data_IF_460571890186
#
_entry.id   IF_460571890186
#
_cell.length_a   1.000
_cell.length_b   1.000
_cell.length_c   1.000
_cell.angle_alpha   90.00
_cell.angle_beta   90.00
_cell.angle_gamma   90.00
#
_symmetry.space_group_name_H-M   'P 1'
#
loop_
_entity.id
_entity.type
_entity.pdbx_description
1 polymer ?
#
# COMPACT_ATOMS: atom_id res chain seq x y z
N UNK A 1 -40.40 -0.42 13.35
CA UNK A 1 -38.75 0.30 12.56
C UNK A 1 -37.59 -0.22 13.42
N UNK A 2 -36.71 -1.01 13.09
CA UNK A 2 -35.70 -1.10 13.69
C UNK A 2 -34.40 -0.58 13.15
N UNK A 3 -34.49 0.61 14.05
CA UNK A 3 -32.62 0.91 14.45
C UNK A 3 -32.24 0.04 14.81
N UNK A 4 -31.65 -0.80 13.73
CA UNK A 4 -30.41 -1.99 14.30
C UNK A 4 -28.99 -0.47 14.23
N UNK A 5 -28.63 -0.27 15.13
CA UNK A 5 -28.00 0.33 15.78
C UNK A 5 -26.66 0.96 14.03
N UNK A 6 -26.78 1.72 13.43
CA UNK A 6 -25.91 2.13 12.30
C UNK A 6 -24.47 2.23 12.64
N UNK A 7 -24.96 2.95 14.48
CA UNK A 7 -23.36 3.02 15.17
C UNK A 7 -22.52 2.19 15.64
N UNK A 8 -23.17 0.80 15.67
CA UNK A 8 -22.74 -0.43 16.30
C UNK A 8 -22.66 -0.99 15.32
N UNK A 9 -23.03 -1.27 14.00
CA UNK A 9 -22.73 -1.57 12.37
C UNK A 9 -20.87 -0.74 12.03
N UNK A 10 -21.22 0.39 11.67
CA UNK A 10 -20.14 1.43 11.40
C UNK A 10 -18.69 0.56 12.50
N UNK A 11 -19.00 0.60 14.02
CA UNK A 11 -17.88 0.47 14.96
C UNK A 11 -17.10 -0.99 14.50
N UNK A 12 -18.29 -2.15 14.26
CA UNK A 12 -17.91 -3.16 14.08
C UNK A 12 -16.61 -3.45 12.48
N UNK A 13 -17.42 -2.36 11.23
CA UNK A 13 -16.76 -2.51 10.50
C UNK A 13 -15.35 -1.82 10.34
N UNK A 14 -15.61 -0.50 11.43
CA UNK A 14 -13.96 -0.27 11.62
C UNK A 14 -13.07 -1.45 12.56
N UNK A 15 -13.85 -1.93 13.28
CA UNK A 15 -12.96 -3.08 13.59
C UNK A 15 -12.22 -4.00 12.91
N UNK A 16 -13.37 -4.27 12.32
CA UNK A 16 -12.88 -5.01 11.08
C UNK A 16 -11.85 -4.94 10.10
N UNK A 17 -12.06 -3.19 10.03
CA UNK A 17 -11.30 -2.84 9.00
C UNK A 17 -9.38 -2.79 9.57
N UNK A 18 -9.43 -2.49 10.59
CA UNK A 18 -8.15 -2.14 11.77
C UNK A 18 -7.98 -3.78 11.78
N UNK A 19 -8.66 -4.81 11.76
CA UNK A 19 -8.02 -6.38 12.15
C UNK A 19 -7.67 -6.50 10.53
N UNK A 20 -8.52 -6.44 9.24
CA UNK A 20 -7.58 -6.64 7.87
C UNK A 20 -6.23 -5.74 7.76
N UNK A 21 -5.83 -4.50 8.46
CA UNK A 21 -4.88 -3.96 8.12
C UNK A 21 -3.91 -4.72 8.88
N UNK A 22 -3.63 -5.63 10.24
CA UNK A 22 -3.09 -6.22 10.63
C UNK A 22 -2.93 -7.08 10.25
N UNK A 23 -3.81 -8.06 9.89
CA UNK A 23 -3.85 -9.22 8.78
C UNK A 23 -2.91 -9.05 7.87
N UNK A 24 -3.00 -8.19 7.26
CA UNK A 24 -1.96 -7.83 5.41
C UNK A 24 -0.55 -7.61 6.43
N UNK A 25 -0.25 -6.75 7.43
CA UNK A 25 1.21 -6.28 8.21
C UNK A 25 1.36 -7.61 8.66
N UNK A 26 0.92 -8.77 9.12
CA UNK A 26 1.58 -9.61 9.56
C UNK A 26 2.28 -10.65 8.28
N UNK A 27 1.37 -10.89 6.96
CA UNK A 27 1.48 -11.53 6.39
C UNK A 27 2.93 -10.70 5.38
N UNK A 28 2.71 -9.21 4.92
CA UNK A 28 4.08 -8.52 5.15
C UNK A 28 5.48 -9.05 5.62
N UNK A 29 5.10 -8.77 7.05
CA UNK A 29 6.16 -9.27 8.03
C UNK A 29 6.66 -11.02 8.01
N UNK A 30 5.98 -12.12 7.62
CA UNK A 30 6.15 -13.30 7.19
C UNK A 30 7.31 -13.52 6.07
N UNK A 31 6.52 -12.64 4.58
CA UNK A 31 7.05 -12.47 3.62
C UNK A 31 8.78 -12.21 3.76
N UNK A 32 8.80 -10.97 4.56
CA UNK A 32 10.00 -10.49 5.00
C UNK A 32 11.17 -11.65 5.75
N UNK A 33 10.18 -12.19 7.17
CA UNK A 33 10.96 -13.23 7.74
C UNK A 33 11.73 -14.21 6.59
N UNK A 34 10.66 -14.52 6.03
CA UNK A 34 11.13 -16.02 4.96
C UNK A 34 11.92 -15.75 3.92
N UNK A 35 11.88 -14.41 3.49
CA UNK A 35 12.89 -14.19 2.24
C UNK A 35 14.35 -13.85 2.95
N UNK A 36 14.63 -13.09 4.13
CA UNK A 36 15.71 -12.57 4.81
C UNK A 36 16.44 -13.78 5.94
N UNK A 37 15.25 -14.34 6.50
CA UNK A 37 16.00 -15.34 7.88
C UNK A 37 15.91 -16.65 7.17
N UNK A 38 15.40 -16.94 6.30
CA UNK A 38 15.34 -18.70 5.77
C UNK A 38 15.57 -18.88 4.42
N UNK A 39 16.36 -17.21 3.56
CA UNK A 39 16.45 -17.48 2.32
C UNK A 39 15.59 -18.21 1.32
N UNK A 40 14.35 -17.71 1.69
CA UNK A 40 13.90 -18.97 0.96
C UNK A 40 13.37 -17.90 -0.60
N UNK A 41 12.75 -18.95 -1.57
CA UNK A 41 13.15 -18.46 -3.20
C UNK A 41 11.82 -17.87 -3.03
N UNK A 42 11.44 -17.04 -4.17
CA UNK A 42 9.66 -16.41 -4.14
C UNK A 42 8.97 -17.49 -4.84
N UNK A 43 9.40 -18.76 -5.53
CA UNK A 43 8.39 -19.44 -5.82
C UNK A 43 7.94 -20.31 -4.30
N UNK A 44 8.34 -20.44 -2.84
CA UNK A 44 8.17 -20.70 -1.63
C UNK A 44 7.35 -19.89 -1.09
N UNK A 45 6.88 -18.50 -1.41
CA UNK A 45 6.07 -17.43 -0.63
C UNK A 45 4.90 -16.94 -1.63
N UNK A 46 4.72 -18.03 -2.40
CA UNK A 46 3.72 -17.24 -3.04
C UNK A 46 2.46 -16.81 -2.88
N UNK A 47 1.82 -17.84 -1.54
CA UNK A 47 0.88 -17.19 -0.61
C UNK A 47 0.78 -16.19 -0.15
N UNK A 48 2.03 -15.26 0.04
CA UNK A 48 2.13 -14.15 0.76
C UNK A 48 2.28 -13.26 -0.28
N UNK A 49 2.53 -13.45 -1.49
CA UNK A 49 2.93 -12.74 -2.82
C UNK A 49 1.39 -12.60 -3.20
N UNK A 50 0.60 -13.67 -3.19
CA UNK A 50 -0.70 -13.32 -3.93
C UNK A 50 -1.73 -12.59 -2.80
N UNK A 51 -1.75 -12.76 -1.45
CA UNK A 51 -2.09 -11.99 -0.48
C UNK A 51 -1.89 -10.14 -0.89
N UNK A 52 -0.53 -10.35 -0.77
CA UNK A 52 0.09 -8.93 -0.45
C UNK A 52 -0.52 -8.50 -2.13
N UNK A 53 -0.64 -8.97 -3.59
CA UNK A 53 -1.34 -8.39 -4.48
C UNK A 53 -2.53 -8.14 -4.71
N UNK A 54 -3.46 -9.29 -4.57
CA UNK A 54 -5.15 -9.66 -4.26
C UNK A 54 -5.62 -8.50 -3.72
N UNK A 55 -5.25 -8.33 -2.60
CA UNK A 55 -5.91 -7.45 -1.39
C UNK A 55 -6.29 -6.29 -1.50
N UNK A 56 -5.12 -5.37 -2.09
CA UNK A 56 -5.41 -4.07 -3.12
C UNK A 56 -6.01 -4.09 -3.86
N UNK A 57 -6.16 -5.13 -4.82
CA UNK A 57 -6.84 -4.93 -6.17
C UNK A 57 -8.30 -5.77 -5.78
N UNK A 58 -8.28 -6.32 -5.13
CA UNK A 58 -10.20 -6.32 -4.49
C UNK A 58 -10.47 -5.07 -4.00
N UNK A 59 -9.51 -4.31 -2.50
CA UNK A 59 -10.06 -3.17 -2.37
C UNK A 59 -10.54 -2.19 -3.38
N UNK A 60 -9.43 -2.23 -4.08
CA UNK A 60 -9.32 -1.17 -5.51
C UNK A 60 -10.41 -1.46 -6.50
N UNK A 61 -11.29 -2.61 -6.54
CA UNK A 61 -12.31 -3.26 -7.16
C UNK A 61 -13.55 -2.77 -6.97
N UNK A 62 -13.48 -3.38 -5.13
CA UNK A 62 -15.10 -2.91 -4.47
C UNK A 62 -15.32 -1.99 -4.04
N UNK A 63 -14.38 -0.83 -3.28
CA UNK A 63 -14.18 0.65 -3.38
C UNK A 63 -15.19 1.37 -4.94
N UNK A 64 -14.79 0.60 -6.28
CA UNK A 64 -15.13 1.41 -6.90
C UNK A 64 -16.80 0.79 -7.57
N UNK A 65 -17.09 -0.14 -7.26
CA UNK A 65 -18.21 -0.79 -6.84
C UNK A 65 -19.50 -0.07 -5.89
N UNK A 66 -18.77 0.42 -4.65
CA UNK A 66 -19.22 0.70 -3.80
C UNK A 66 -19.23 1.73 -3.82
N UNK A 67 -19.03 2.89 -4.92
CA UNK A 67 -19.01 4.46 -4.93
C UNK A 67 -18.01 4.93 -4.21
N UNK A 68 -16.95 4.35 -3.31
CA UNK A 68 -16.12 4.59 -1.98
C UNK A 68 -15.24 5.23 -2.35
N UNK A 69 -14.93 6.43 -1.90
CA UNK A 69 -13.37 6.81 -1.99
C UNK A 69 -12.30 5.93 -1.02
N UNK A 70 -11.97 5.31 -1.39
CA UNK A 70 -10.90 4.21 0.17
C UNK A 70 -9.97 5.76 0.53
N UNK A 71 -9.50 6.43 -0.25
CA UNK A 71 -8.80 7.82 0.47
C UNK A 71 -9.73 8.54 1.24
N UNK A 72 -9.53 8.28 2.31
CA UNK A 72 -10.45 9.14 3.71
C UNK A 72 -9.60 10.97 3.66
N UNK A 73 -8.42 10.75 3.28
CA UNK A 73 -6.72 11.46 3.34
C UNK A 73 -6.44 11.67 2.55
N UNK A 74 -7.00 12.25 0.95
CA UNK A 74 -6.03 12.55 -0.11
C UNK A 74 -5.23 13.20 0.34
N UNK A 75 -5.57 14.76 1.30
CA UNK A 75 -4.45 15.53 1.70
C UNK A 75 -3.62 15.20 2.57
N UNK A 76 -3.68 14.11 3.42
CA UNK A 76 -2.59 13.63 4.39
C UNK A 76 -1.54 12.20 3.57
N UNK A 77 -1.74 12.08 2.15
CA UNK A 77 -1.15 11.34 0.97
C UNK A 77 -0.39 12.58 0.78
N UNK A 78 -0.54 13.69 0.30
CA UNK A 78 -0.13 14.75 -0.30
C UNK A 78 0.82 15.13 0.51
N UNK A 79 0.77 14.90 1.62
CA UNK A 79 1.95 15.64 2.86
C UNK A 79 3.40 15.40 2.80
N UNK A 80 4.11 16.04 2.44
CA UNK A 80 5.43 15.91 1.83
C UNK A 80 6.30 14.80 2.95
N UNK A 81 6.20 15.47 3.63
CA UNK A 81 6.73 14.32 5.16
C UNK A 81 6.17 13.06 5.17
N UNK A 82 5.06 12.81 4.70
CA UNK A 82 4.98 11.51 4.92
C UNK A 82 5.44 10.68 3.21
N UNK A 83 5.64 11.34 2.74
CA UNK A 83 5.95 10.37 1.43
C UNK A 83 7.33 10.73 1.77
N UNK A 84 8.27 11.47 2.12
CA UNK A 84 9.36 11.40 2.49
C UNK A 84 9.58 10.74 3.48
N UNK A 85 9.00 9.90 4.86
CA UNK A 85 9.25 9.02 5.65
C UNK A 85 8.63 7.65 4.40
N UNK A 86 7.92 7.51 3.71
CA UNK A 86 7.97 6.16 3.29
C UNK A 86 9.26 5.78 2.08
N UNK A 87 9.04 7.15 1.30
CA UNK A 87 10.76 6.64 0.90
C UNK A 87 12.01 6.20 1.35
N UNK A 88 12.30 6.69 2.68
CA UNK A 88 12.99 6.03 3.40
C UNK A 88 12.95 4.97 3.67
N UNK A 89 11.71 4.65 4.52
CA UNK A 89 11.15 3.33 5.03
C UNK A 89 11.65 2.32 3.72
N UNK A 90 11.40 2.84 2.18
CA UNK A 90 11.64 2.10 0.87
C UNK A 90 13.14 2.10 1.01
N UNK A 91 14.04 2.68 1.25
CA UNK A 91 15.36 2.59 0.93
C UNK A 91 15.73 2.13 2.36
N UNK A 92 15.47 1.88 3.40
CA UNK A 92 15.72 1.23 4.59
C UNK A 92 15.85 -0.54 4.56
N UNK A 93 14.11 -0.72 3.48
CA UNK A 93 13.72 -1.93 3.38
C UNK A 93 14.92 -2.62 2.53
N UNK A 94 15.23 -2.04 1.30
CA UNK A 94 15.57 -2.24 -0.17
C UNK A 94 17.27 -2.56 0.63
N UNK A 95 17.46 -1.94 1.26
CA UNK A 95 19.44 -2.29 1.81
C UNK A 95 19.12 -2.87 2.67
N UNK A 96 18.01 -3.52 3.55
CA UNK A 96 18.28 -4.48 4.64
C UNK A 96 18.16 -5.92 3.48
N UNK A 97 17.33 -5.78 3.10
CA UNK A 97 17.30 -7.07 1.99
C UNK A 97 18.59 -6.83 0.66
N UNK A 98 18.82 -5.87 0.44
CA UNK A 98 20.29 -6.15 -0.04
C UNK A 98 21.36 -6.83 1.18
N UNK A 99 21.82 -6.22 2.18
CA UNK A 99 22.75 -7.00 3.23
C UNK A 99 22.28 -8.47 3.40
N UNK A 100 21.37 -8.14 3.33
CA UNK A 100 20.34 -10.08 3.57
C UNK A 100 20.81 -10.89 2.76
N UNK A 101 20.48 -10.54 1.73
CA UNK A 101 20.93 -11.46 -0.05
C UNK A 101 22.09 -11.74 -0.23
N UNK A 102 22.99 -11.05 0.35
CA UNK A 102 24.29 -11.42 0.24
C UNK A 102 25.01 -11.04 -1.38
N UNK A 103 24.20 -10.29 -2.28
CA UNK A 103 24.51 -10.41 -3.33
C UNK A 103 26.00 -9.08 -3.27
N UNK A 104 27.33 -9.14 -3.87
CA UNK A 104 28.11 -7.91 -4.05
C UNK A 104 27.41 -7.45 -5.11
N UNK A 105 27.09 -6.29 -5.05
CA UNK A 105 26.29 -5.62 -5.98
C UNK A 105 27.53 -4.71 -5.75
N UNK A 106 28.38 -4.60 -6.61
CA UNK A 106 28.94 -3.13 -6.89
C UNK A 106 28.35 -1.66 -7.14
N UNK A 107 29.61 -1.13 -6.12
CA UNK A 107 28.77 -0.36 -5.61
C UNK A 107 28.24 0.83 -6.78
N UNK A 108 28.85 1.36 -8.00
CA UNK A 108 28.00 1.65 -9.56
C UNK A 108 26.98 0.76 -9.51
N UNK A 109 26.37 -0.07 -9.39
CA UNK A 109 25.19 -0.90 -9.49
C UNK A 109 23.93 -0.78 -8.50
N UNK A 110 24.77 -0.81 -7.23
CA UNK A 110 23.71 -0.22 -5.86
C UNK A 110 23.43 1.28 -6.30
N UNK A 111 24.01 2.17 -6.65
CA UNK A 111 23.62 3.90 -6.97
C UNK A 111 22.67 3.66 -7.88
N UNK A 112 22.59 3.21 -9.39
CA UNK A 112 21.56 3.05 -9.70
C UNK A 112 20.49 2.15 -9.49
N UNK A 113 20.61 1.32 -9.01
CA UNK A 113 19.34 0.96 -8.47
C UNK A 113 18.60 1.34 -7.42
N UNK A 114 19.01 2.42 -6.66
CA UNK A 114 18.23 3.24 -5.54
C UNK A 114 17.89 4.38 -5.96
N UNK A 115 18.78 4.74 -7.34
CA UNK A 115 18.22 6.44 -8.45
C UNK A 115 16.58 5.42 -9.02
N UNK A 116 17.20 4.23 -9.54
CA UNK A 116 15.85 4.09 -10.08
C UNK A 116 14.63 3.68 -9.01
N UNK A 117 14.79 2.73 -8.02
CA UNK A 117 13.85 2.90 -7.44
C UNK A 117 13.18 4.34 -6.69
N UNK A 118 13.83 5.32 -6.15
CA UNK A 118 13.16 6.32 -5.86
C UNK A 118 12.59 7.30 -6.90
N UNK A 119 13.19 7.14 -8.23
CA UNK A 119 12.28 7.74 -9.61
C UNK A 119 11.05 6.88 -9.95
N UNK A 120 10.95 5.72 -9.99
CA UNK A 120 9.80 4.63 -10.06
C UNK A 120 9.15 5.00 -8.85
N UNK A 121 9.31 5.02 -7.39
CA UNK A 121 8.85 5.37 -6.57
C UNK A 121 8.08 6.84 -5.97
N UNK A 122 8.36 7.88 -6.93
CA UNK A 122 8.37 9.48 -6.97
C UNK A 122 7.02 9.31 -8.72
N UNK A 123 7.25 8.45 -9.20
CA UNK A 123 6.54 8.40 -10.57
C UNK A 123 4.96 7.68 -10.29
N UNK A 124 5.46 6.60 -9.17
CA UNK A 124 3.98 5.56 -9.17
C UNK A 124 3.07 6.56 -8.33
N UNK A 125 3.72 7.37 -7.40
CA UNK A 125 2.94 8.21 -6.56
C UNK A 125 2.51 9.22 -6.94
N UNK A 126 3.27 10.07 -7.81
CA UNK A 126 2.69 11.09 -8.64
C UNK A 126 1.37 10.18 -9.51
N UNK A 127 1.24 9.30 -10.36
CA UNK A 127 0.48 8.85 -11.13
C UNK A 127 -1.30 8.56 -10.30
N UNK A 128 -0.68 8.32 -9.01
CA UNK A 128 -1.22 7.52 -7.92
C UNK A 128 -2.15 8.69 -7.44
N UNK A 129 -1.80 9.57 -7.00
CA UNK A 129 -2.12 11.23 -6.39
C UNK A 129 -2.94 11.49 -7.47
N UNK A 130 -2.30 11.55 -8.88
CA UNK A 130 -3.55 12.52 -10.05
C UNK A 130 -4.63 11.85 -11.00
N UNK A 131 -4.38 10.26 -9.98
CA UNK A 131 -5.47 9.45 -10.20
C UNK A 131 -6.83 9.70 -9.39
N UNK A 132 -6.56 9.79 -8.14
CA UNK A 132 -7.61 10.05 -7.64
C UNK A 132 -8.08 11.29 -7.34
N UNK A 133 -7.22 12.20 -7.94
CA UNK A 133 -7.37 13.80 -7.82
C UNK A 133 -8.66 14.08 -9.07
N UNK A 134 -8.45 13.33 -9.99
CA UNK A 134 -9.23 12.87 -11.03
C UNK A 134 -10.61 12.39 -10.65
N UNK A 135 -10.52 11.23 -9.78
CA UNK A 135 -11.97 10.69 -9.37
C UNK A 135 -12.62 11.54 -8.09
N UNK A 136 -11.89 12.08 -7.44
CA UNK A 136 -12.86 13.15 -6.15
C UNK A 136 -13.35 14.20 -7.28
N UNK A 137 -12.91 14.40 -8.14
CA UNK A 137 -13.33 15.84 -8.90
C UNK A 137 -14.70 15.45 -9.85
N UNK A 138 -14.18 14.32 -10.26
CA UNK A 138 -15.47 13.64 -10.42
C UNK A 138 -16.84 13.31 -9.80
N UNK A 139 -16.78 12.81 -8.57
CA UNK A 139 -17.60 12.86 -7.87
C UNK A 139 -17.84 13.67 -7.38
N UNK A 140 -17.24 14.72 -6.72
CA UNK A 140 -17.61 16.37 -6.56
C UNK A 140 -18.98 17.02 -7.02
N UNK A 141 -18.62 16.77 -8.60
CA UNK A 141 -19.73 17.31 -9.49
C UNK A 141 -20.87 16.43 -9.71
N UNK A 142 -20.84 14.76 -9.28
CA UNK A 142 -22.41 14.24 -9.17
C UNK A 142 -22.66 14.51 -8.01
N UNK A 143 -22.72 15.36 -7.10
CA UNK A 143 -22.98 15.60 -5.92
C UNK A 143 -23.49 17.04 -6.27
N UNK A 144 -22.91 18.20 -7.05
CA UNK A 144 -23.54 19.13 -7.58
C UNK A 144 -25.08 19.14 -8.20
N UNK A 145 -24.65 18.30 -8.74
CA UNK A 145 -25.83 18.26 -10.10
C UNK A 145 -26.63 17.92 -9.85
N UNK A 146 -27.00 17.30 -8.44
CA UNK A 146 -27.90 16.41 -7.44
C UNK A 146 -28.52 17.01 -6.79
#
# INVERSE_FOLDING_TARGET
>A
MKIRDERVEQNKNKILAELMRLVCFFVVISFVVKSLYFKMDLSQCITEYVIIIFAPIYQMVRSRQLGVVLTTNLREQLNPKRNIIMAILGVVVFFFIWFTSGRQVTKEFAFWYIATFLVAFFLIRVVFVRSEEGRIKKLEKEFEDD
#
